data_IF_662283948327
#
_entry.id   IF_662283948327
#
_cell.length_a   1.000
_cell.length_b   1.000
_cell.length_c   1.000
_cell.angle_alpha   90.00
_cell.angle_beta   90.00
_cell.angle_gamma   90.00
#
_symmetry.space_group_name_H-M   'P 1'
#
loop_
_entity.id
_entity.type
_entity.pdbx_description
1 polymer ?
#
# COMPACT_ATOMS: atom_id res chain seq x y z
N UNK A 1 -9.48 17.64 3.90
CA UNK A 1 -9.87 17.82 5.56
C UNK A 1 -11.31 17.73 5.63
N UNK A 2 -11.78 16.80 6.06
CA UNK A 2 -13.71 16.65 6.30
C UNK A 2 -13.68 16.98 7.30
N UNK A 3 -14.02 18.20 8.08
CA UNK A 3 -14.26 18.54 9.03
C UNK A 3 -15.11 18.04 10.09
N UNK A 4 -15.77 16.49 10.38
CA UNK A 4 -16.70 16.46 10.63
C UNK A 4 -17.13 16.79 12.19
N UNK A 5 -18.90 17.25 12.23
CA UNK A 5 -18.84 17.45 13.85
C UNK A 5 -19.31 16.27 14.28
N UNK A 6 -18.34 15.63 14.73
CA UNK A 6 -18.80 13.74 15.42
C UNK A 6 -19.69 14.26 16.81
N UNK A 7 -19.86 15.28 17.21
CA UNK A 7 -20.73 15.65 18.58
C UNK A 7 -22.37 15.47 18.13
N UNK A 8 -22.71 16.39 16.88
CA UNK A 8 -23.57 16.41 15.93
C UNK A 8 -24.23 14.97 15.26
N UNK A 9 -22.84 14.31 14.63
CA UNK A 9 -22.83 13.07 13.50
C UNK A 9 -23.13 11.94 14.92
N UNK A 10 -23.66 11.70 15.38
CA UNK A 10 -23.63 10.55 16.47
C UNK A 10 -23.10 9.04 15.64
N UNK A 11 -23.02 9.21 14.20
CA UNK A 11 -23.34 7.82 13.71
C UNK A 11 -22.11 8.56 12.70
N UNK A 12 -21.02 9.10 12.92
CA UNK A 12 -20.30 9.13 11.43
C UNK A 12 -18.75 8.25 11.64
N UNK A 13 -18.31 8.13 10.71
CA UNK A 13 -17.18 7.43 10.22
C UNK A 13 -15.86 8.21 10.96
N UNK A 14 -14.87 7.10 11.51
CA UNK A 14 -14.65 5.36 11.17
C UNK A 14 -15.59 4.17 11.69
N UNK A 15 -15.99 3.67 11.10
CA UNK A 15 -16.78 2.10 11.83
C UNK A 15 -15.52 0.95 11.30
N UNK A 16 -16.51 0.25 12.49
CA UNK A 16 -15.69 -1.04 13.12
C UNK A 16 -16.20 -2.15 12.19
N UNK A 17 -15.85 -3.40 12.50
CA UNK A 17 -15.98 -4.32 11.64
C UNK A 17 -17.53 -5.00 10.85
N UNK A 18 -18.28 -4.60 12.64
CA UNK A 18 -19.77 -4.34 12.64
C UNK A 18 -20.51 -3.31 11.51
N UNK A 19 -19.88 -2.43 11.84
CA UNK A 19 -20.43 -0.97 11.09
C UNK A 19 -20.78 0.18 11.81
N UNK A 20 -20.40 -0.15 12.90
CA UNK A 20 -20.63 0.60 14.60
C UNK A 20 -19.51 2.11 14.35
N UNK A 21 -19.93 3.00 14.51
CA UNK A 21 -19.19 4.05 14.52
C UNK A 21 -18.24 4.15 16.04
N UNK A 22 -17.05 3.94 15.97
CA UNK A 22 -16.18 4.30 17.03
C UNK A 22 -16.44 5.35 18.28
N UNK A 23 -16.03 4.64 19.20
CA UNK A 23 -16.68 5.20 20.54
C UNK A 23 -16.11 6.18 20.91
N UNK A 24 -16.33 7.61 21.45
CA UNK A 24 -15.41 8.95 21.55
C UNK A 24 -14.39 8.31 22.61
N UNK A 25 -13.38 9.06 22.33
CA UNK A 25 -12.12 9.09 23.58
C UNK A 25 -11.50 10.45 23.70
N UNK A 26 -12.06 10.86 24.52
CA UNK A 26 -12.02 11.94 25.27
C UNK A 26 -11.34 13.41 24.90
N UNK A 27 -10.73 13.57 23.24
CA UNK A 27 -9.83 14.68 22.50
C UNK A 27 -9.85 13.92 21.19
N UNK A 28 -9.40 12.72 20.58
CA UNK A 28 -9.34 12.42 19.40
C UNK A 28 -9.90 11.03 18.87
N UNK A 29 -10.52 10.68 17.77
CA UNK A 29 -10.66 9.11 17.22
C UNK A 29 -10.05 8.88 16.76
N UNK A 30 -9.05 7.78 17.00
CA UNK A 30 -8.10 7.22 16.10
C UNK A 30 -8.56 5.87 15.35
N UNK A 31 -8.34 5.90 14.07
CA UNK A 31 -8.54 4.87 12.94
C UNK A 31 -7.89 3.72 13.18
N UNK A 32 -8.14 2.54 13.83
CA UNK A 32 -7.17 1.41 13.91
C UNK A 32 -7.30 1.09 12.26
N UNK A 33 -6.20 1.45 11.45
CA UNK A 33 -6.18 0.79 10.26
C UNK A 33 -5.37 -0.62 10.87
N UNK A 34 -6.34 -1.46 9.44
CA UNK A 34 -5.50 -3.11 9.77
C UNK A 34 -4.09 -3.34 9.94
N UNK A 35 -3.35 -3.77 10.58
CA UNK A 35 -2.11 -4.26 10.17
C UNK A 35 -1.52 -4.71 9.15
N UNK A 36 -0.75 -4.51 8.15
CA UNK A 36 0.40 -5.35 7.35
C UNK A 36 0.83 -5.79 8.13
N UNK A 37 1.28 -6.94 7.14
CA UNK A 37 2.24 -8.07 7.45
C UNK A 37 3.54 -7.37 7.76
N UNK A 38 3.85 -6.52 7.57
CA UNK A 38 5.82 -5.92 8.14
C UNK A 38 5.31 -5.38 9.24
N UNK A 39 4.33 -4.77 10.05
CA UNK A 39 4.02 -4.25 10.97
C UNK A 39 3.66 -5.39 11.87
N UNK A 40 3.14 -6.49 11.47
CA UNK A 40 2.90 -7.91 12.06
C UNK A 40 4.22 -8.54 12.45
N UNK A 41 5.01 -8.58 11.90
CA UNK A 41 6.53 -8.85 11.79
C UNK A 41 7.44 -8.23 12.59
N UNK A 42 7.08 -7.04 13.09
CA UNK A 42 7.60 -6.14 13.84
C UNK A 42 8.45 -4.63 13.05
N UNK A 43 7.79 -4.97 11.73
CA UNK A 43 8.61 -3.39 11.45
C UNK A 43 7.99 -2.05 12.10
N UNK A 44 8.34 -0.88 11.85
CA UNK A 44 7.41 0.56 12.34
C UNK A 44 7.67 1.02 11.03
N UNK A 45 7.09 1.89 10.83
CA UNK A 45 6.87 3.30 10.28
C UNK A 45 8.48 3.19 9.59
N UNK A 46 9.32 4.11 10.24
CA UNK A 46 10.56 4.62 10.21
C UNK A 46 11.58 3.35 9.49
N UNK A 47 11.30 1.88 9.07
CA UNK A 47 12.09 0.93 8.32
C UNK A 47 11.68 1.13 7.40
N UNK A 48 10.57 1.11 6.71
CA UNK A 48 10.53 2.07 5.04
C UNK A 48 10.70 3.93 5.27
N UNK A 49 9.82 4.66 5.56
CA UNK A 49 9.60 5.81 5.84
C UNK A 49 11.17 6.67 5.85
N UNK A 50 11.54 7.25 5.34
CA UNK A 50 12.65 8.05 5.07
C UNK A 50 12.65 9.46 5.29
N UNK A 51 13.19 10.64 6.05
CA UNK A 51 13.58 11.92 5.98
C UNK A 51 13.15 12.39 4.50
N UNK A 52 13.66 11.69 3.29
CA UNK A 52 13.26 12.21 2.41
C UNK A 52 11.78 12.16 1.87
N UNK A 53 10.99 10.81 2.15
CA UNK A 53 9.69 10.71 2.10
C UNK A 53 8.60 11.37 2.83
N UNK A 54 9.33 11.44 4.36
CA UNK A 54 8.46 12.47 5.48
C UNK A 54 8.58 14.03 5.28
N UNK A 55 9.94 14.17 4.55
CA UNK A 55 10.09 16.03 4.44
C UNK A 55 10.10 16.29 3.41
N UNK A 56 9.67 15.45 2.51
CA UNK A 56 10.28 16.08 0.87
C UNK A 56 11.78 16.01 0.60
N UNK A 57 11.55 15.97 -0.94
CA UNK A 57 13.26 15.75 -1.74
C UNK A 57 13.30 17.14 -1.97
N UNK A 58 12.88 17.84 -2.21
CA UNK A 58 12.92 19.36 -2.81
C UNK A 58 12.37 19.29 -4.33
N UNK A 59 11.78 18.61 -4.88
CA UNK A 59 11.15 18.60 -5.94
C UNK A 59 9.96 18.98 -6.01
N UNK A 60 9.35 19.33 -6.77
CA UNK A 60 7.69 19.35 -7.29
C UNK A 60 7.51 18.19 -8.22
N UNK A 61 6.37 17.61 -8.55
CA UNK A 61 5.81 16.70 -8.69
C UNK A 61 4.77 16.88 -9.28
N UNK A 62 3.96 16.07 -10.18
CA UNK A 62 3.00 16.72 -11.05
C UNK A 62 2.23 15.62 -10.54
N UNK A 63 2.23 14.46 -9.86
CA UNK A 63 1.06 13.76 -9.69
C UNK A 63 1.84 12.67 -7.95
N UNK A 64 0.83 12.74 -7.06
CA UNK A 64 1.36 12.05 -5.75
C UNK A 64 2.37 10.65 -5.84
N UNK A 65 2.10 10.02 -6.88
CA UNK A 65 2.95 8.93 -7.58
C UNK A 65 4.04 8.70 -7.71
N UNK A 66 4.94 9.96 -8.47
CA UNK A 66 6.09 10.28 -8.27
C UNK A 66 6.73 11.08 -6.82
N UNK A 67 6.36 11.04 -5.86
CA UNK A 67 7.08 11.28 -4.92
C UNK A 67 7.41 10.05 -4.11
N UNK A 68 6.80 8.89 -4.29
CA UNK A 68 6.92 7.35 -3.48
C UNK A 68 8.40 6.95 -3.81
N UNK A 69 8.92 6.90 -2.11
CA UNK A 69 10.85 7.23 -2.32
C UNK A 69 10.42 5.57 -2.30
N UNK A 70 10.10 4.57 -1.99
CA UNK A 70 9.96 3.29 -2.08
C UNK A 70 8.71 2.14 -2.12
N UNK A 71 9.58 1.24 -3.44
CA UNK A 71 8.48 0.67 -3.77
C UNK A 71 8.49 -0.80 -3.51
N UNK A 72 7.50 -1.59 -3.84
CA UNK A 72 7.53 -3.39 -3.10
C UNK A 72 8.92 -3.68 -3.72
N UNK A 73 9.36 -3.35 -5.42
CA UNK A 73 10.67 -3.76 -5.73
C UNK A 73 11.91 -3.76 -5.32
N UNK A 74 11.94 -2.99 -4.18
CA UNK A 74 13.28 -1.99 -3.76
C UNK A 74 13.53 -2.94 -2.77
N UNK A 75 12.70 -4.17 -1.96
CA UNK A 75 12.98 -5.09 -0.78
C UNK A 75 13.12 -6.32 -1.56
N UNK A 76 12.06 -6.64 -2.50
CA UNK A 76 11.43 -8.16 -2.85
C UNK A 76 11.90 -8.23 -4.33
N UNK A 77 11.93 -7.52 -5.32
CA UNK A 77 12.46 -7.76 -6.15
C UNK A 77 11.08 -8.04 -7.34
N UNK A 78 11.75 -8.69 -8.02
CA UNK A 78 10.90 -9.19 -9.40
C UNK A 78 11.15 -11.20 -9.16
N UNK A 79 10.21 -11.40 -9.80
CA UNK A 79 10.17 -13.05 -9.48
C UNK A 79 11.50 -13.68 -10.67
N UNK A 80 12.01 -12.69 -11.43
CA UNK A 80 13.16 -13.00 -12.33
C UNK A 80 14.58 -12.08 -12.07
N UNK A 81 14.59 -11.32 -11.36
CA UNK A 81 15.43 -10.14 -11.05
C UNK A 81 15.20 -9.72 -9.47
N UNK A 82 16.66 -10.12 -8.77
CA UNK A 82 17.16 -9.34 -6.89
C UNK A 82 16.40 -7.97 -7.45
N UNK A 83 15.99 -7.52 -6.39
CA UNK A 83 16.54 -5.89 -6.10
C UNK A 83 17.14 -5.12 -6.92
N UNK A 84 18.60 -5.63 -6.63
CA UNK A 84 19.73 -4.93 -7.18
C UNK A 84 20.02 -5.32 -8.56
N UNK A 85 19.31 -6.16 -8.95
CA UNK A 85 19.74 -6.40 -10.34
C UNK A 85 18.73 -5.84 -11.62
N UNK A 86 17.57 -5.03 -10.71
CA UNK A 86 16.78 -4.28 -11.37
C UNK A 86 17.55 -2.81 -11.78
N UNK A 87 16.80 -2.16 -12.64
CA UNK A 87 16.83 -0.77 -12.94
C UNK A 87 16.78 0.32 -12.02
N UNK A 88 17.56 1.18 -11.76
CA UNK A 88 17.35 2.68 -11.16
C UNK A 88 16.17 2.65 -12.05
N UNK A 89 15.30 3.26 -10.80
CA UNK A 89 13.70 3.42 -11.66
C UNK A 89 12.45 2.64 -11.91
N UNK A 90 13.32 1.47 -12.20
CA UNK A 90 11.98 0.06 -12.40
C UNK A 90 10.95 0.26 -11.02
N UNK A 91 9.85 0.23 -11.45
CA UNK A 91 8.76 0.10 -10.28
C UNK A 91 8.26 1.71 -10.24
N UNK A 92 8.75 2.69 -11.00
CA UNK A 92 8.54 4.12 -10.97
C UNK A 92 8.36 4.44 -12.20
N UNK A 93 7.84 6.05 -12.07
CA UNK A 93 7.19 6.59 -13.74
C UNK A 93 8.43 7.11 -14.13
N UNK A 94 9.59 6.89 -13.55
CA UNK A 94 10.85 7.26 -13.98
C UNK A 94 11.46 6.26 -14.35
N UNK A 95 12.48 6.14 -15.54
CA UNK A 95 12.94 5.09 -15.91
C UNK A 95 14.32 5.76 -16.26
N UNK A 96 15.19 5.01 -15.87
CA UNK A 96 16.89 5.08 -16.15
C UNK A 96 17.06 3.87 -16.14
N UNK A 97 18.20 4.13 -17.38
CA UNK A 97 19.47 2.79 -17.62
C UNK A 97 20.31 2.64 -16.91
N UNK A 98 20.46 1.30 -16.71
CA UNK A 98 21.62 0.78 -15.85
C UNK A 98 21.04 0.16 -15.17
N UNK A 99 21.82 -0.78 -13.99
CA UNK A 99 21.45 -1.79 -13.17
C UNK A 99 21.88 -0.60 -11.59
N UNK A 100 20.75 -1.07 -10.86
CA UNK A 100 20.58 -0.53 -9.18
C UNK A 100 21.59 -0.38 -8.91
N UNK A 101 21.89 -1.97 -8.70
CA UNK A 101 23.11 -2.18 -7.87
C UNK A 101 23.21 -2.45 -5.96
N UNK A 102 24.29 -1.86 -6.04
CA UNK A 102 24.05 -1.73 -3.68
C UNK A 102 25.40 -0.46 -3.78
N UNK A 103 25.10 -0.51 -2.73
CA UNK A 103 26.77 0.89 -2.12
C UNK A 103 27.04 -0.19 -1.03
N UNK A 104 28.50 -0.57 -1.29
CA UNK A 104 29.61 -0.95 -0.32
C UNK A 104 30.10 -0.26 0.65
N UNK A 105 29.94 -0.05 2.52
CA UNK A 105 30.86 0.23 3.03
C UNK A 105 31.18 -0.09 4.16
N UNK A 106 32.51 -0.17 4.32
CA UNK A 106 32.88 -0.79 5.64
C UNK A 106 32.77 -2.43 5.71
N UNK A 107 32.59 -3.17 4.89
CA UNK A 107 32.24 -4.31 4.47
C UNK A 107 30.79 -5.14 4.49
N UNK A 108 30.10 -3.34 4.80
CA UNK A 108 28.25 -4.01 4.83
C UNK A 108 27.74 -3.31 3.38
N UNK A 109 27.21 -4.58 2.79
CA UNK A 109 26.67 -4.12 1.34
C UNK A 109 24.68 -3.71 1.94
N UNK A 110 24.72 -2.19 1.16
CA UNK A 110 23.60 -1.77 1.37
C UNK A 110 22.45 -2.05 0.45
N UNK A 111 21.13 -1.72 0.47
CA UNK A 111 20.47 -2.09 -0.68
C UNK A 111 20.38 -0.53 -1.17
N UNK A 112 19.99 -0.54 -2.48
CA UNK A 112 19.73 1.06 -2.82
C UNK A 112 18.14 1.12 -3.21
N UNK A 113 17.32 2.06 -3.25
CA UNK A 113 15.88 2.12 -3.70
C UNK A 113 15.68 2.07 -5.28
N UNK A 114 14.55 2.08 -5.82
CA UNK A 114 14.41 2.36 -6.45
C UNK A 114 14.66 4.16 -7.36
N UNK A 115 15.16 4.78 -6.54
CA UNK A 115 15.73 6.25 -6.62
C UNK A 115 16.80 6.16 -6.69
N UNK A 116 17.59 5.24 -6.17
CA UNK A 116 18.82 5.26 -5.81
C UNK A 116 19.70 5.36 -4.79
N UNK A 117 18.43 5.72 -3.70
CA UNK A 117 18.83 6.37 -2.83
C UNK A 117 19.59 4.90 -1.57
N UNK A 118 20.87 5.19 -0.83
CA UNK A 118 21.23 3.92 0.18
C UNK A 118 20.07 3.84 1.22
N UNK A 119 19.97 2.58 1.46
CA UNK A 119 18.97 2.74 2.94
C UNK A 119 19.78 2.15 3.92
N UNK A 120 20.26 2.57 4.96
CA UNK A 120 21.07 2.34 5.67
C UNK A 120 21.17 0.86 6.62
N UNK A 121 19.70 0.37 6.74
CA UNK A 121 19.07 -0.61 7.38
C UNK A 121 18.79 -1.52 7.11
N UNK A 122 18.73 -1.39 5.46
CA UNK A 122 18.39 -2.72 4.50
C UNK A 122 19.79 -3.08 4.08
N UNK A 123 20.04 -4.34 4.52
CA UNK A 123 21.64 -5.04 3.65
C UNK A 123 21.55 -6.12 2.92
N UNK A 124 22.25 -6.74 2.17
CA UNK A 124 22.25 -7.48 1.48
C UNK A 124 23.57 -8.23 2.01
N UNK A 125 23.30 -10.11 2.12
CA UNK A 125 24.20 -10.98 2.85
C UNK A 125 24.38 -12.04 1.61
N UNK A 126 25.44 -12.26 0.76
CA UNK A 126 24.89 -12.99 -0.90
C UNK A 126 23.68 -13.06 -1.41
N UNK A 127 22.89 -13.75 -1.33
CA UNK A 127 22.05 -14.09 -2.41
C UNK A 127 20.51 -13.58 -1.09
N UNK A 128 20.77 -13.52 -0.26
CA UNK A 128 19.57 -12.73 0.69
C UNK A 128 19.70 -11.44 1.04
N UNK A 129 18.58 -10.79 1.75
CA UNK A 129 18.35 -9.51 2.36
C UNK A 129 17.95 -9.58 3.27
N UNK A 130 18.27 -8.22 4.25
CA UNK A 130 17.47 -8.27 5.40
C UNK A 130 17.27 -6.38 5.84
N UNK A 131 15.94 -6.11 6.10
CA UNK A 131 15.49 -4.83 6.95
C UNK A 131 16.17 -5.17 8.27
N UNK A 132 16.93 -4.24 8.84
CA UNK A 132 17.05 -4.20 10.58
C UNK A 132 16.27 -3.32 10.84
N UNK A 133 15.25 -3.34 12.38
CA UNK A 133 14.42 -2.48 12.51
C UNK A 133 15.12 -0.91 13.16
N UNK A 134 14.67 -0.11 13.18
CA UNK A 134 15.39 1.06 13.69
C UNK A 134 15.14 1.28 15.31
N UNK A 135 13.98 0.77 15.16
CA UNK A 135 13.06 0.79 16.69
C UNK A 135 14.17 -0.10 17.76
N UNK A 136 13.71 -1.28 17.06
CA UNK A 136 14.14 -2.49 17.84
C UNK A 136 15.09 -3.34 17.45
N UNK A 137 16.43 -2.96 16.45
CA UNK A 137 16.92 -4.04 16.31
C UNK A 137 17.12 -5.12 15.30
N UNK A 138 15.67 -5.48 15.36
CA UNK A 138 15.46 -6.54 14.88
C UNK A 138 15.45 -6.96 13.77
N UNK A 139 16.46 -8.39 13.33
CA UNK A 139 16.88 -8.88 11.75
C UNK A 139 16.04 -9.13 11.37
N UNK A 140 14.77 -8.66 10.03
CA UNK A 140 13.95 -9.45 9.26
C UNK A 140 14.51 -9.75 7.95
N UNK A 141 14.15 -10.84 7.58
CA UNK A 141 14.64 -11.38 6.36
C UNK A 141 13.54 -11.42 5.29
N UNK A 142 13.93 -10.32 4.35
CA UNK A 142 13.38 -10.08 3.08
C UNK A 142 13.30 -11.51 2.37
N UNK A 143 11.59 -11.61 1.95
CA UNK A 143 11.29 -12.82 1.00
C UNK A 143 11.34 -12.57 -0.10
N UNK A 144 12.70 -12.83 -0.82
CA UNK A 144 12.78 -12.75 -2.24
C UNK A 144 12.05 -13.26 -3.34
N UNK A 145 10.95 -12.83 -4.01
CA UNK A 145 10.27 -13.24 -5.56
C UNK A 145 11.31 -14.31 -6.29
N UNK A 146 12.33 -13.97 -6.75
CA UNK A 146 13.12 -15.10 -7.53
C UNK A 146 13.43 -16.40 -6.64
N UNK A 147 13.63 -15.60 -5.15
CA UNK A 147 14.57 -16.88 -4.58
C UNK A 147 12.89 -17.86 -4.23
N UNK A 148 12.06 -17.38 -3.94
CA UNK A 148 10.65 -18.19 -3.92
C UNK A 148 9.78 -19.00 -5.02
N UNK A 149 10.91 -18.52 -5.92
CA UNK A 149 10.19 -18.46 -7.42
C UNK A 149 11.22 -20.37 -7.66
N UNK A 150 12.46 -20.11 -7.78
CA UNK A 150 13.48 -20.83 -7.97
C UNK A 150 13.18 -21.98 -6.96
N UNK A 151 12.99 -21.63 -5.53
CA UNK A 151 12.63 -22.68 -4.92
C UNK A 151 10.99 -23.46 -4.87
N UNK A 152 9.79 -23.28 -5.78
CA UNK A 152 8.99 -23.18 -5.85
C UNK A 152 8.19 -22.91 -4.52
N UNK A 153 8.28 -21.81 -3.93
CA UNK A 153 7.50 -22.21 -2.15
C UNK A 153 6.60 -21.03 -2.01
N UNK A 154 6.28 -20.65 -3.24
CA UNK A 154 4.67 -20.19 -2.92
C UNK A 154 3.58 -20.61 -1.99
N UNK A 155 3.03 -20.02 -1.16
CA UNK A 155 2.18 -20.05 0.07
C UNK A 155 0.92 -20.96 -0.68
N UNK A 156 0.66 -20.09 -1.99
CA UNK A 156 -0.88 -20.50 -2.66
C UNK A 156 -0.37 -20.77 -3.91
N UNK A 157 -1.62 -21.17 -4.55
CA UNK A 157 -1.58 -21.47 -6.08
C UNK A 157 -2.09 -20.13 -6.46
N UNK A 158 -2.73 -19.83 -6.02
CA UNK A 158 -3.08 -17.70 -6.54
C UNK A 158 -1.96 -17.27 -6.55
N UNK A 159 -0.75 -17.19 -5.43
CA UNK A 159 0.16 -16.40 -5.30
C UNK A 159 0.81 -16.73 -6.53
N UNK A 160 1.26 -18.39 -6.70
CA UNK A 160 1.94 -18.01 -7.54
C UNK A 160 1.97 -17.79 -9.42
N UNK A 161 0.61 -18.02 -9.71
CA UNK A 161 -0.48 -17.38 -10.71
C UNK A 161 -0.20 -15.99 -10.76
N UNK A 162 -0.88 -15.45 -9.80
CA UNK A 162 -0.42 -13.99 -9.86
C UNK A 162 0.87 -13.00 -10.13
N UNK A 163 1.81 -13.42 -9.33
CA UNK A 163 3.00 -13.36 -8.92
C UNK A 163 4.07 -13.80 -10.02
N UNK A 164 4.26 -15.24 -10.47
CA UNK A 164 5.24 -15.36 -11.67
C UNK A 164 4.72 -16.22 -12.18
N UNK A 165 3.46 -16.83 -12.36
CA UNK A 165 3.26 -17.37 -13.84
C UNK A 165 2.69 -16.48 -14.79
N UNK A 166 1.95 -15.46 -14.65
CA UNK A 166 1.21 -14.92 -15.52
C UNK A 166 2.13 -13.62 -15.36
N UNK A 167 3.02 -12.87 -16.21
CA UNK A 167 3.95 -12.42 -16.14
C UNK A 167 3.82 -10.88 -16.03
N UNK A 168 2.25 -10.71 -17.27
CA UNK A 168 1.62 -9.35 -17.28
C UNK A 168 1.13 -8.84 -16.13
N UNK A 169 1.41 -9.49 -15.00
CA UNK A 169 0.70 -8.78 -14.03
C UNK A 169 1.99 -7.99 -13.39
N UNK A 170 3.26 -8.76 -13.42
CA UNK A 170 4.29 -7.97 -12.43
C UNK A 170 4.86 -6.82 -13.67
N UNK A 171 4.48 -6.94 -14.86
CA UNK A 171 4.60 -6.11 -15.60
C UNK A 171 3.96 -4.67 -16.13
N UNK A 172 2.75 -4.93 -15.85
CA UNK A 172 1.46 -3.94 -15.93
C UNK A 172 0.59 -3.43 -14.28
N UNK A 173 0.41 -4.07 -13.64
CA UNK A 173 -0.13 -3.80 -12.52
C UNK A 173 1.24 -3.67 -11.36
N UNK A 174 0.85 -2.87 -10.46
CA UNK A 174 1.39 -3.00 -8.81
C UNK A 174 1.65 -3.89 -7.83
N UNK A 175 1.91 -4.29 -6.93
CA UNK A 175 1.69 -5.34 -6.51
C UNK A 175 0.39 -4.81 -5.26
N UNK A 176 0.22 -3.16 -4.89
CA UNK A 176 -0.62 -2.68 -3.91
C UNK A 176 -1.77 -2.95 -4.82
N UNK A 177 -1.82 -3.25 -6.33
CA UNK A 177 -3.59 -3.53 -6.59
C UNK A 177 -4.73 -4.88 -5.85
N UNK A 178 -3.23 -5.60 -5.32
CA UNK A 178 -3.87 -6.76 -4.52
C UNK A 178 -3.38 -6.78 -2.64
N UNK A 179 -2.22 -6.07 -3.05
CA UNK A 179 -1.75 -6.01 -1.79
C UNK A 179 -1.65 -5.17 -0.16
N UNK A 180 -2.37 -4.14 -1.18
CA UNK A 180 -2.65 -3.18 -0.08
C UNK A 180 -4.10 -2.84 0.75
N UNK A 181 -4.33 -4.10 1.53
CA UNK A 181 -5.48 -4.52 2.12
C UNK A 181 -5.57 -3.89 3.85
N UNK A 182 -3.95 -3.29 3.86
CA UNK A 182 -3.75 -2.20 4.83
C UNK A 182 -4.35 -0.31 4.89
N UNK A 183 -4.37 0.02 3.24
CA UNK A 183 -4.54 1.02 2.53
C UNK A 183 -6.48 0.99 3.17
N UNK A 184 -6.61 2.61 3.63
CA UNK A 184 -8.05 2.66 4.23
C UNK A 184 -9.00 2.45 2.50
N UNK A 185 -10.02 2.11 2.76
CA UNK A 185 -11.09 1.93 1.44
C UNK A 185 -12.07 3.37 1.87
N UNK A 186 -12.81 3.79 0.94
CA UNK A 186 -13.80 4.60 1.30
C UNK A 186 -15.01 3.75 1.96
N UNK A 187 -15.15 2.46 1.37
CA UNK A 187 -15.63 1.89 2.49
C UNK A 187 -15.07 1.56 4.17
N UNK A 188 -15.82 1.64 4.98
CA UNK A 188 -15.78 2.37 5.94
C UNK A 188 -14.78 3.61 7.09
N UNK A 189 -14.73 4.27 5.85
CA UNK A 189 -14.26 5.99 6.35
C UNK A 189 -15.45 7.06 5.63
N UNK A 190 -16.06 6.61 4.72
CA UNK A 190 -17.57 7.33 4.17
C UNK A 190 -18.53 6.80 3.86
N UNK A 191 -17.95 5.33 3.85
CA UNK A 191 -19.57 4.40 3.26
C UNK A 191 -19.62 3.32 4.13
N UNK A 192 -20.60 2.85 4.34
CA UNK A 192 -21.11 1.44 5.27
C UNK A 192 -21.89 0.85 3.90
N UNK A 193 -21.11 -0.84 4.25
CA UNK A 193 -21.62 -1.65 3.30
C UNK A 193 -22.53 -2.73 3.73
N UNK A 194 -23.53 -2.49 4.14
CA UNK A 194 -24.53 -3.66 4.61
C UNK A 194 -25.29 -4.59 3.60
N UNK A 195 -24.80 -6.11 3.57
CA UNK A 195 -25.13 -7.11 2.39
C UNK A 195 -26.45 -7.43 2.73
N UNK A 196 -26.88 -6.71 4.43
CA UNK A 196 -28.81 -7.14 4.80
C UNK A 196 -29.45 -6.02 4.30
N UNK A 197 -29.22 -4.96 3.98
CA UNK A 197 -29.98 -3.63 3.58
C UNK A 197 -29.89 -3.57 1.72
N UNK A 198 -31.40 -3.63 1.28
CA UNK A 198 -31.42 -3.12 -0.12
C UNK A 198 -30.91 -1.38 -0.17
N UNK A 199 -29.98 -1.27 -0.67
CA UNK A 199 -29.15 0.15 -1.43
C UNK A 199 -29.85 0.64 -2.23
N UNK A 200 -29.80 2.28 -2.54
CA UNK A 200 -30.48 3.03 -2.92
C UNK A 200 -30.07 2.93 -4.62
N UNK A 201 -30.81 2.26 -5.63
CA UNK A 201 -30.10 2.59 -7.10
C UNK A 201 -30.39 3.84 -7.71
N UNK A 202 -28.96 4.45 -7.44
CA UNK A 202 -28.35 5.89 -7.89
C UNK A 202 -28.66 5.84 -9.54
N UNK A 203 -28.90 5.00 -10.22
CA UNK A 203 -28.85 5.13 -11.47
C UNK A 203 -30.78 5.17 -12.09
N UNK A 204 -31.14 4.19 -11.13
CA UNK A 204 -33.00 4.85 -11.31
C UNK A 204 -32.75 5.94 -10.65
N UNK A 205 -32.49 6.68 -9.53
CA UNK A 205 -32.51 7.55 -9.16
C UNK A 205 -32.44 8.67 -9.44
N UNK A 206 -31.40 8.97 -10.20
CA UNK A 206 -30.71 9.94 -11.01
C UNK A 206 -31.41 10.14 -12.64
N UNK A 207 -32.59 9.55 -13.08
CA UNK A 207 -33.32 9.30 -14.00
C UNK A 207 -34.57 9.67 -13.77
N UNK A 208 -35.09 9.55 -12.75
CA UNK A 208 -36.26 10.15 -11.85
C UNK A 208 -35.99 11.60 -11.26
N UNK A 209 -36.13 12.73 -12.22
CA UNK A 209 -35.93 13.85 -11.97
C UNK A 209 -37.08 14.48 -12.06
N UNK A 210 -37.67 15.17 -11.36
CA UNK A 210 -39.09 15.98 -11.34
C UNK A 210 -38.42 17.47 -12.58
N UNK A 211 -39.27 17.43 -13.53
CA UNK A 211 -38.70 18.55 -14.67
C UNK A 211 -38.80 19.98 -14.21
N UNK A 212 -39.98 20.18 -13.60
CA UNK A 212 -39.98 21.50 -12.85
C UNK A 212 -38.94 22.00 -11.95
N UNK A 213 -38.32 21.10 -11.34
CA UNK A 213 -37.66 21.26 -10.03
C UNK A 213 -36.49 20.87 -10.10
N UNK A 214 -36.25 19.78 -10.70
CA UNK A 214 -34.61 18.99 -10.87
C UNK A 214 -34.32 17.98 -9.87
N UNK A 215 -35.63 17.83 -8.92
CA UNK A 215 -35.33 16.88 -7.59
C UNK A 215 -35.22 15.63 -8.02
N UNK A 216 -34.23 15.03 -7.60
CA UNK A 216 -34.69 13.56 -7.79
C UNK A 216 -35.46 12.74 -6.60
N UNK A 217 -35.81 11.97 -6.93
CA UNK A 217 -37.09 10.58 -6.40
C UNK A 217 -35.81 9.72 -5.88
N UNK A 218 -35.73 9.48 -5.14
CA UNK A 218 -34.44 7.94 -4.31
C UNK A 218 -35.71 6.61 -4.51
N UNK A 219 -34.84 5.82 -5.50
CA UNK A 219 -35.48 5.17 -6.09
C UNK A 219 -34.97 3.68 -5.05
N UNK A 220 -35.28 2.80 -4.09
CA UNK A 220 -35.10 1.94 -3.83
C UNK A 220 -35.35 0.85 -4.64
N UNK A 221 -34.61 -0.19 -4.38
CA UNK A 221 -34.57 -1.23 -5.46
C UNK A 221 -35.57 -2.25 -5.02
N UNK A 222 -36.63 -2.67 -6.17
CA UNK A 222 -37.70 -3.83 -6.07
C UNK A 222 -36.58 -5.02 -5.90
N UNK A 223 -36.60 -5.72 -5.67
CA UNK A 223 -36.13 -7.22 -5.83
C UNK A 223 -36.87 -7.78 -7.19
#
# INVERSE_FOLDING_TARGET
>A
MFEFDYIKDAHAAPFDENGEAQKPLFTKEYMHVRKDVHFERGMQCVDCHTSIDVHGDGNIYPATLYQVEISCYDCHGTPEKYPWELSVGYGTPVTLNGDRGTYKKDNVEYMLTSRGNVKQNWRREGDTSYVYSRFTGKKHEIPLLKKIKQADTFKTKQGKVAMSTIHKHIEKMECYACHATWAPQCFGCHMEYDRRAEGTDWITTSKKVDPATGRQTVTKKSR
#
